data_IF_318887428666
#
_entry.id   IF_318887428666
#
_cell.length_a   1.000
_cell.length_b   1.000
_cell.length_c   1.000
_cell.angle_alpha   90.00
_cell.angle_beta   90.00
_cell.angle_gamma   90.00
#
_symmetry.space_group_name_H-M   'P 1'
#
loop_
_entity.id
_entity.type
_entity.pdbx_description
1 polymer ?
#
# COMPACT_ATOMS: atom_id res chain seq x y z
N UNK A 1 0.18 6.83 5.58
CA UNK A 1 0.52 7.95 5.27
C UNK A 1 1.54 8.14 6.14
N UNK A 2 2.06 7.29 7.12
CA UNK A 2 2.95 6.92 7.52
C UNK A 2 4.31 6.84 6.81
N UNK A 3 4.33 5.95 6.11
CA UNK A 3 5.36 5.72 5.39
C UNK A 3 5.98 6.31 4.02
N UNK A 4 5.07 6.90 3.72
CA UNK A 4 5.05 8.21 2.84
C UNK A 4 6.06 9.58 3.32
N UNK A 5 5.33 9.75 4.29
CA UNK A 5 5.93 10.72 4.95
C UNK A 5 6.93 10.87 5.37
N UNK A 6 7.53 9.61 5.80
CA UNK A 6 8.90 9.30 6.32
C UNK A 6 9.59 9.10 4.89
N UNK A 7 9.33 8.64 3.69
CA UNK A 7 9.88 8.50 2.72
C UNK A 7 10.46 10.34 2.13
N UNK A 8 9.53 10.76 1.93
CA UNK A 8 9.49 12.41 1.40
C UNK A 8 10.56 12.76 2.64
N UNK A 9 10.51 12.82 3.88
CA UNK A 9 11.17 13.37 4.59
C UNK A 9 13.00 13.52 4.33
N UNK A 10 12.84 12.21 3.82
CA UNK A 10 14.08 11.75 3.39
C UNK A 10 14.65 12.37 2.27
N UNK A 11 14.03 11.94 1.42
CA UNK A 11 14.44 13.18 -0.02
C UNK A 11 14.37 14.20 -0.03
N UNK A 12 13.69 14.79 0.57
CA UNK A 12 14.25 16.22 1.01
C UNK A 12 15.15 16.90 1.61
N UNK A 13 15.93 16.16 1.85
CA UNK A 13 17.25 16.07 2.31
C UNK A 13 18.24 16.25 1.39
N UNK A 14 18.21 15.60 0.00
CA UNK A 14 18.64 15.60 -0.92
C UNK A 14 18.35 16.13 -1.67
N UNK A 15 19.50 16.91 -2.92
CA UNK A 15 19.60 17.87 -4.09
C UNK A 15 18.43 16.98 -5.09
N UNK A 16 17.75 16.03 -4.90
CA UNK A 16 17.30 14.89 -6.00
C UNK A 16 16.23 15.64 -6.72
N UNK A 17 16.00 16.63 -7.34
CA UNK A 17 14.47 16.81 -7.35
C UNK A 17 13.88 16.43 -8.67
N UNK A 18 12.84 16.27 -8.91
CA UNK A 18 11.50 15.98 -10.17
C UNK A 18 10.75 14.97 -9.73
N UNK A 19 10.05 13.87 -10.93
CA UNK A 19 9.49 13.68 -10.40
C UNK A 19 9.78 12.14 -9.76
N UNK A 20 8.88 11.65 -8.80
CA UNK A 20 8.85 10.24 -7.90
C UNK A 20 7.79 9.75 -8.04
N UNK A 21 7.73 8.31 -8.51
CA UNK A 21 6.57 7.07 -7.37
C UNK A 21 7.51 6.89 -6.02
N UNK A 22 6.22 7.09 -5.09
CA UNK A 22 6.53 6.66 -3.51
C UNK A 22 5.25 5.80 -3.20
N UNK A 23 5.56 4.13 -3.73
CA UNK A 23 4.24 3.50 -2.99
C UNK A 23 4.80 2.35 -1.70
N UNK A 24 4.05 2.07 -1.20
CA UNK A 24 4.44 0.77 -0.40
C UNK A 24 4.82 -0.59 -1.11
N UNK A 25 6.09 -1.30 -1.08
CA UNK A 25 6.80 -2.14 -2.34
C UNK A 25 5.68 -3.56 -1.94
N UNK A 26 5.69 -4.30 -3.46
CA UNK A 26 4.57 -5.37 -3.44
C UNK A 26 3.84 -4.81 -4.36
N UNK A 27 2.51 -5.61 -4.53
CA UNK A 27 1.73 -5.57 -5.35
C UNK A 27 0.24 -6.39 -4.44
N UNK A 28 -0.90 -6.10 -4.85
CA UNK A 28 -2.30 -6.80 -4.93
C UNK A 28 -3.32 -6.30 -5.41
N UNK A 29 -4.33 -7.13 -5.56
CA UNK A 29 -5.66 -6.98 -6.13
C UNK A 29 -6.40 -6.21 -4.77
N UNK A 30 -7.44 -5.17 -5.05
CA UNK A 30 -8.81 -5.10 -3.96
C UNK A 30 -9.15 -6.30 -3.30
N UNK A 31 -9.24 -7.39 -3.85
CA UNK A 31 -9.78 -8.61 -3.15
C UNK A 31 -8.48 -9.13 -2.33
N UNK A 32 -7.38 -9.24 -2.18
CA UNK A 32 -6.59 -9.78 -1.81
C UNK A 32 -6.15 -8.82 -0.54
N UNK A 33 -6.01 -7.40 -1.12
CA UNK A 33 -5.97 -6.04 0.15
C UNK A 33 -7.15 -6.16 1.06
N UNK A 34 -8.37 -7.00 1.01
CA UNK A 34 -9.32 -6.58 1.54
C UNK A 34 -9.29 -8.40 2.93
N UNK A 35 -8.82 -9.31 1.67
CA UNK A 35 -8.66 -10.66 2.73
C UNK A 35 -7.45 -10.28 3.53
N UNK A 36 -6.44 -9.45 3.42
CA UNK A 36 -5.62 -9.58 4.49
C UNK A 36 -5.98 -8.40 5.57
N UNK A 37 -7.04 -7.95 5.53
CA UNK A 37 -7.40 -6.52 6.47
C UNK A 37 -8.06 -7.44 7.00
N UNK A 38 -8.79 -8.45 6.72
CA UNK A 38 -10.21 -9.65 7.61
C UNK A 38 -9.50 -10.28 8.23
N UNK A 39 -8.10 -10.96 8.03
CA UNK A 39 -7.28 -11.90 8.22
C UNK A 39 -6.75 -11.28 9.78
N UNK A 40 -5.96 -10.29 9.47
CA UNK A 40 -5.46 -9.62 10.98
C UNK A 40 -6.46 -9.31 11.46
N UNK A 41 -7.53 -8.94 11.27
CA UNK A 41 -8.35 -8.32 12.64
C UNK A 41 -9.28 -10.01 12.81
N UNK A 42 -9.21 -11.13 12.40
CA UNK A 42 -9.34 -12.23 13.22
C UNK A 42 -11.09 -12.25 12.33
N UNK A 43 -11.33 -11.29 11.58
CA UNK A 43 -12.69 -11.27 11.28
C UNK A 43 -13.19 -12.84 9.63
N UNK A 44 -14.28 -13.17 10.55
CA UNK A 44 -14.86 -14.36 9.54
C UNK A 44 -15.65 -13.54 8.98
N UNK A 45 -15.41 -13.66 7.39
CA UNK A 45 -16.47 -12.81 6.30
C UNK A 45 -16.02 -14.01 5.10
N UNK A 46 -17.59 -13.92 4.56
CA UNK A 46 -17.65 -14.64 2.89
C UNK A 46 -17.37 -13.58 1.91
N UNK A 47 -15.67 -13.28 1.78
CA UNK A 47 -15.04 -12.71 0.97
C UNK A 47 -14.96 -12.98 -0.57
N UNK A 48 -16.11 -12.64 -1.39
CA UNK A 48 -16.21 -13.62 -3.47
C UNK A 48 -14.80 -12.30 -3.99
N UNK A 49 -14.11 -12.83 -4.22
CA UNK A 49 -13.81 -12.19 -5.77
C UNK A 49 -14.71 -11.96 -7.17
N UNK A 50 -14.77 -10.89 -7.19
CA UNK A 50 -15.81 -10.48 -8.55
C UNK A 50 -14.73 -9.95 -9.81
N UNK A 51 -15.05 -10.03 -10.85
CA UNK A 51 -14.83 -9.52 -12.03
C UNK A 51 -14.92 -8.11 -12.16
N UNK A 52 -13.70 -7.01 -12.16
CA UNK A 52 -14.26 -5.52 -12.44
C UNK A 52 -15.45 -5.29 -13.61
N UNK A 53 -15.88 -6.66 -14.28
CA UNK A 53 -17.07 -6.02 -15.36
C UNK A 53 -18.19 -6.16 -14.79
N UNK A 54 -18.39 -7.06 -13.16
CA UNK A 54 -19.45 -7.70 -12.56
C UNK A 54 -19.66 -5.71 -11.83
N UNK A 55 -18.98 -4.89 -10.99
CA UNK A 55 -18.86 -3.78 -10.90
C UNK A 55 -18.79 -2.35 -11.42
N UNK A 56 -19.80 -1.94 -11.63
CA UNK A 56 -19.58 -1.18 -12.99
C UNK A 56 -19.58 0.24 -11.95
N UNK A 57 -18.45 1.32 -11.52
CA UNK A 57 -18.11 2.29 -11.24
C UNK A 57 -18.50 3.18 -12.31
N UNK A 58 -19.14 4.48 -12.53
CA UNK A 58 -18.97 5.39 -13.68
C UNK A 58 -17.80 6.17 -13.61
N UNK A 59 -16.71 5.45 -13.17
CA UNK A 59 -15.49 6.44 -13.58
C UNK A 59 -14.58 4.70 -13.78
N UNK A 60 -13.92 5.31 -15.37
CA UNK A 60 -12.69 4.06 -15.36
C UNK A 60 -11.57 4.06 -14.81
N UNK A 61 -11.37 2.74 -14.27
CA UNK A 61 -10.11 2.41 -13.42
C UNK A 61 -9.14 2.17 -14.56
N UNK A 62 -7.72 1.81 -13.86
CA UNK A 62 -6.77 1.44 -14.50
C UNK A 62 -7.06 -0.06 -14.05
N UNK A 63 -6.88 -0.98 -15.11
CA UNK A 63 -6.48 -2.74 -14.51
C UNK A 63 -5.30 -2.96 -13.63
N UNK A 64 -4.53 -2.07 -13.50
CA UNK A 64 -2.75 -2.29 -13.43
C UNK A 64 -2.61 -0.95 -12.98
N UNK A 65 -2.28 -1.08 -11.78
CA UNK A 65 -1.75 0.53 -10.82
C UNK A 65 -0.65 0.29 -10.60
N UNK A 66 0.35 -0.60 -10.25
CA UNK A 66 1.39 -0.90 -9.19
C UNK A 66 2.66 0.06 -10.44
N UNK A 67 2.61 1.02 -9.25
CA UNK A 67 4.29 1.90 -8.86
C UNK A 67 5.37 0.95 -8.72
N UNK A 68 6.44 1.48 -9.34
CA UNK A 68 7.97 1.45 -9.22
C UNK A 68 8.64 2.35 -8.88
N UNK A 69 9.22 1.95 -7.61
CA UNK A 69 9.70 3.28 -7.15
C UNK A 69 10.98 3.45 -7.37
N UNK A 70 11.62 3.34 -8.95
CA UNK A 70 12.81 3.11 -9.40
C UNK A 70 13.71 4.36 -9.25
N UNK A 71 13.28 5.45 -9.06
CA UNK A 71 14.20 6.87 -8.90
C UNK A 71 14.54 6.88 -7.43
N UNK A 72 13.84 6.00 -6.36
CA UNK A 72 14.37 6.03 -5.12
C UNK A 72 15.30 5.23 -5.00
N UNK A 73 14.96 3.80 -5.84
CA UNK A 73 16.28 2.48 -5.58
C UNK A 73 17.40 2.90 -6.59
N UNK A 74 17.28 3.68 -7.16
CA UNK A 74 18.47 4.00 -7.87
C UNK A 74 19.60 5.12 -7.17
N UNK A 75 18.69 6.05 -6.34
CA UNK A 75 19.59 6.73 -5.32
C UNK A 75 20.49 5.76 -3.87
N UNK A 76 19.26 4.67 -4.11
CA UNK A 76 20.12 3.74 -2.70
C UNK A 76 18.81 4.48 -1.55
N UNK A 77 17.75 5.28 -1.79
CA UNK A 77 17.02 6.20 -0.38
C UNK A 77 16.05 5.07 -0.40
N UNK A 78 15.66 4.36 -1.20
CA UNK A 78 13.88 4.01 -1.03
C UNK A 78 14.15 2.89 0.43
N UNK A 79 13.25 3.21 1.51
CA UNK A 79 12.43 2.52 2.61
C UNK A 79 10.92 2.72 3.02
N UNK A 80 10.85 1.98 1.36
CA UNK A 80 8.98 1.70 1.48
C UNK A 80 8.87 0.23 2.22
N UNK A 81 8.61 -0.46 2.84
CA UNK A 81 8.24 -1.49 3.03
C UNK A 81 7.11 -2.30 2.04
N UNK A 82 7.18 -3.50 2.38
CA UNK A 82 6.52 -4.28 1.64
C UNK A 82 4.44 -3.89 2.25
N UNK A 83 3.66 -3.38 0.97
CA UNK A 83 2.46 -3.25 1.75
C UNK A 83 1.43 -4.00 3.08
N UNK A 84 1.62 -5.03 2.91
CA UNK A 84 1.07 -5.80 4.32
C UNK A 84 2.07 -5.35 5.46
N UNK A 85 2.89 -5.27 5.61
CA UNK A 85 3.65 -4.55 7.15
C UNK A 85 3.03 -3.34 7.26
N UNK A 86 3.18 -2.52 6.11
CA UNK A 86 2.65 -0.93 6.63
C UNK A 86 1.48 -1.31 7.02
N UNK A 87 0.16 -2.03 6.33
CA UNK A 87 -1.30 -2.53 6.88
C UNK A 87 -1.43 -2.93 8.57
N UNK A 88 -0.59 -4.16 8.71
CA UNK A 88 -0.19 -4.10 9.92
C UNK A 88 -0.07 -3.56 11.45
N UNK A 89 1.06 -2.26 10.83
CA UNK A 89 1.00 -1.71 11.58
C UNK A 89 0.35 -0.61 11.46
N UNK A 90 -0.24 -0.12 10.69
CA UNK A 90 -1.51 0.82 10.48
C UNK A 90 -2.21 0.39 11.57
N UNK A 91 -3.13 -1.08 11.28
CA UNK A 91 -4.04 -1.90 11.98
C UNK A 91 -4.14 -1.76 13.74
N UNK A 92 -2.72 -2.14 14.09
CA UNK A 92 -2.06 -2.14 15.58
C UNK A 92 -1.91 -0.59 16.04
N UNK A 93 -1.74 0.58 15.11
CA UNK A 93 -1.57 2.19 15.79
C UNK A 93 -2.98 2.39 16.03
N UNK A 94 -4.04 1.83 14.89
CA UNK A 94 -5.55 2.19 15.27
C UNK A 94 -6.38 1.66 16.45
N UNK A 95 -5.14 0.80 17.03
CA UNK A 95 -5.86 0.05 17.81
C UNK A 95 -6.95 -1.13 18.01
N UNK A 96 -7.17 -1.29 16.46
CA UNK A 96 -7.61 -2.31 15.91
C UNK A 96 -7.23 -3.69 15.78
N UNK A 97 -6.14 -3.89 16.33
CA UNK A 97 -5.78 -5.16 16.62
C UNK A 97 -5.27 -5.03 18.34
N UNK A 98 -5.17 -5.88 19.10
CA UNK A 98 -4.72 -6.11 20.43
C UNK A 98 -3.34 -6.35 20.71
N UNK A 99 -2.39 -5.43 21.09
CA UNK A 99 -0.93 -6.05 21.76
C UNK A 99 -1.49 -7.18 22.29
N UNK A 100 -0.74 -8.60 21.73
CA UNK A 100 -0.91 -9.67 22.60
C UNK A 100 0.37 -9.34 23.77
#
# INVERSE_FOLDING_TARGET
TLDLAGQIKELIKTDSYGLFHITNEGSCSWHEFAKAIFEFLDIKVNLKQIKHTEFYSGVKRPSYSVLENARLKSLGIDRMRHWKDALHSYLLERKRLSLI
#
